data_IF_221064223255
#
_entry.id   IF_221064223255
#
_cell.length_a   1.000
_cell.length_b   1.000
_cell.length_c   1.000
_cell.angle_alpha   90.00
_cell.angle_beta   90.00
_cell.angle_gamma   90.00
#
_symmetry.space_group_name_H-M   'P 1'
#
loop_
_entity.id
_entity.type
_entity.pdbx_description
1 polymer ?
#
# COMPACT_ATOMS: atom_id res chain seq x y z
N UNK A 1 2.39 53.53 5.79
CA UNK A 1 3.05 51.96 5.22
C UNK A 1 1.58 50.93 5.23
N UNK A 2 1.03 50.77 3.54
CA UNK A 2 0.16 50.29 3.40
C UNK A 2 0.28 48.58 3.68
N UNK A 3 -0.32 47.88 4.22
CA UNK A 3 -0.24 46.67 4.53
C UNK A 3 -1.09 46.08 3.11
N UNK A 4 -0.01 45.48 2.04
CA UNK A 4 -0.75 44.84 0.72
C UNK A 4 -1.24 43.87 1.23
N UNK A 5 -2.37 43.57 0.65
CA UNK A 5 -3.60 42.60 1.37
C UNK A 5 -3.05 41.63 -0.02
N UNK A 6 -3.16 40.14 0.56
CA UNK A 6 -2.60 39.09 -0.09
C UNK A 6 -4.18 38.74 -1.36
N UNK A 7 -3.58 38.65 -2.79
CA UNK A 7 -5.06 38.37 -3.59
C UNK A 7 -5.16 37.27 -3.30
N UNK A 8 -6.54 37.03 -3.90
CA UNK A 8 -7.15 35.54 -3.42
C UNK A 8 -7.39 34.48 -4.43
N UNK A 9 -6.39 34.96 -5.54
CA UNK A 9 -5.72 34.12 -6.70
C UNK A 9 -4.55 33.43 -6.56
N UNK A 10 -3.47 34.48 -5.40
CA UNK A 10 -2.07 34.13 -5.92
C UNK A 10 -2.00 32.65 -4.45
N UNK A 11 -2.37 31.93 -5.50
CA UNK A 11 -2.49 30.09 -4.58
C UNK A 11 -1.62 29.62 -4.44
N UNK A 12 0.31 29.52 -4.17
CA UNK A 12 1.23 29.25 -4.30
C UNK A 12 0.74 27.68 -3.52
N UNK A 13 0.65 26.52 -4.13
CA UNK A 13 0.58 24.69 -3.85
C UNK A 13 1.72 23.92 -4.24
N UNK A 14 2.67 23.66 -3.07
CA UNK A 14 3.50 22.75 -3.25
C UNK A 14 2.82 21.73 -4.34
N UNK A 15 3.68 20.99 -5.62
CA UNK A 15 3.02 20.30 -6.50
C UNK A 15 3.44 18.68 -5.41
N UNK A 16 3.94 18.51 -4.21
CA UNK A 16 3.78 17.42 -3.56
C UNK A 16 2.25 17.30 -2.50
N UNK A 17 1.80 18.32 -2.47
CA UNK A 17 0.98 18.34 -1.36
C UNK A 17 -0.18 17.79 -2.07
N UNK A 18 -1.16 16.95 -1.12
CA UNK A 18 -2.19 15.88 -1.61
C UNK A 18 -1.45 15.32 -2.84
N UNK A 19 -0.64 14.25 -3.22
CA UNK A 19 0.00 13.21 -3.90
C UNK A 19 0.80 12.37 -3.35
N UNK A 20 1.00 11.48 -4.30
CA UNK A 20 2.08 10.01 -3.90
C UNK A 20 3.66 10.85 -3.41
N UNK A 21 3.97 11.87 -3.72
CA UNK A 21 5.18 12.49 -3.37
C UNK A 21 4.89 13.12 -2.16
N UNK A 22 3.58 13.27 -1.64
CA UNK A 22 3.34 13.77 0.24
C UNK A 22 4.17 13.80 1.37
N UNK A 23 4.66 14.22 1.90
CA UNK A 23 5.29 13.85 3.68
C UNK A 23 6.82 13.61 3.08
N UNK A 24 7.43 13.12 1.88
CA UNK A 24 8.24 12.50 1.21
C UNK A 24 9.21 13.59 1.66
N UNK A 25 10.63 12.93 2.25
CA UNK A 25 11.86 14.06 1.86
C UNK A 25 13.02 13.16 0.73
N UNK A 26 12.31 12.28 0.14
CA UNK A 26 12.91 11.79 -1.00
C UNK A 26 12.63 13.00 -2.48
N UNK A 27 13.72 12.83 -3.59
CA UNK A 27 13.27 13.71 -4.71
C UNK A 27 12.44 12.70 -5.52
N UNK A 28 11.20 13.44 -5.71
CA UNK A 28 9.95 12.57 -7.25
C UNK A 28 10.85 11.48 -7.97
N UNK A 29 12.12 11.80 -8.36
CA UNK A 29 12.57 10.33 -9.09
C UNK A 29 13.23 9.63 -8.78
N UNK A 30 13.64 9.77 -7.22
CA UNK A 30 13.60 8.18 -6.12
C UNK A 30 12.49 7.53 -6.00
N UNK A 31 11.73 8.32 -5.23
CA UNK A 31 10.23 7.52 -5.37
C UNK A 31 9.76 7.34 -6.50
N UNK A 32 9.69 7.96 -7.63
CA UNK A 32 9.60 7.24 -9.18
C UNK A 32 10.44 5.26 -9.39
N UNK A 33 11.34 5.97 -9.33
CA UNK A 33 12.32 4.63 -9.01
C UNK A 33 12.39 3.63 -8.27
N UNK A 34 11.91 3.93 -6.72
CA UNK A 34 11.60 2.89 -6.13
C UNK A 34 10.22 1.94 -6.18
N UNK A 35 9.12 3.10 -6.42
CA UNK A 35 7.90 2.42 -6.95
C UNK A 35 7.68 2.00 -8.09
N UNK A 36 8.85 2.01 -9.46
CA UNK A 36 9.06 0.83 -10.29
C UNK A 36 9.70 -0.47 -10.07
N UNK A 37 10.83 -0.49 -9.02
CA UNK A 37 11.80 -1.37 -8.80
C UNK A 37 10.50 -2.28 -7.78
N UNK A 38 9.54 -1.77 -6.87
CA UNK A 38 8.58 -2.29 -6.74
C UNK A 38 7.82 -3.18 -7.46
N UNK A 39 6.85 -2.41 -8.55
CA UNK A 39 6.14 -3.27 -9.37
C UNK A 39 7.19 -4.30 -10.24
N UNK A 40 8.48 -4.06 -10.41
CA UNK A 40 9.12 -5.05 -10.63
C UNK A 40 9.54 -6.54 -10.18
N UNK A 41 8.99 -6.54 -8.73
CA UNK A 41 9.30 -7.67 -7.90
C UNK A 41 10.81 -7.18 -7.48
N UNK A 42 11.39 -6.80 -7.35
CA UNK A 42 12.77 -6.85 -7.30
C UNK A 42 12.87 -6.66 -5.71
N UNK A 43 13.82 -7.32 -5.40
CA UNK A 43 15.17 -7.18 -3.95
C UNK A 43 14.70 -6.12 -3.36
N UNK A 44 14.39 -6.03 -1.84
CA UNK A 44 14.77 -4.82 -0.99
C UNK A 44 16.46 -4.56 -1.47
N UNK A 45 17.52 -5.50 -0.83
CA UNK A 45 18.50 -5.71 -1.23
C UNK A 45 19.33 -5.06 -2.27
N UNK A 46 18.65 -5.50 -3.24
CA UNK A 46 18.86 -4.46 -5.17
C UNK A 46 18.74 -3.63 -4.88
N UNK A 47 17.67 -2.90 -4.70
CA UNK A 47 17.48 -1.37 -4.55
C UNK A 47 18.10 -0.58 -3.63
N UNK A 48 18.15 -1.27 -2.41
CA UNK A 48 19.27 -0.18 -1.64
C UNK A 48 20.70 -0.23 -2.03
N UNK A 49 21.19 -1.28 -2.95
CA UNK A 49 22.50 -0.73 -3.90
C UNK A 49 22.47 0.03 -4.85
N UNK A 50 21.31 -0.42 -5.46
CA UNK A 50 20.96 0.61 -7.10
C UNK A 50 20.71 1.86 -6.50
N UNK A 51 19.97 2.31 -5.51
CA UNK A 51 19.37 3.69 -5.25
C UNK A 51 20.38 4.72 -4.17
N UNK A 52 21.12 3.60 -3.78
CA UNK A 52 22.06 4.07 -2.22
C UNK A 52 21.03 4.31 -1.36
N UNK A 53 20.04 4.02 -1.01
CA UNK A 53 18.95 4.76 -0.25
C UNK A 53 19.20 3.68 0.99
N UNK A 54 18.37 4.74 2.26
CA UNK A 54 18.43 3.82 2.96
C UNK A 54 17.40 2.30 3.25
N UNK A 55 18.21 1.07 3.75
CA UNK A 55 16.84 -0.21 3.70
C UNK A 55 16.04 0.38 4.65
N UNK A 56 15.31 1.02 5.50
CA UNK A 56 14.70 1.45 6.19
C UNK A 56 13.73 2.09 4.95
N UNK A 57 14.52 3.21 4.67
CA UNK A 57 13.04 3.97 3.55
C UNK A 57 12.81 3.05 2.37
N UNK A 58 13.89 2.25 1.84
CA UNK A 58 13.04 1.28 0.83
C UNK A 58 12.10 0.42 1.33
N UNK A 59 11.94 -0.08 2.35
CA UNK A 59 11.06 -1.09 3.08
C UNK A 59 9.79 -0.20 3.45
N UNK A 60 10.15 1.03 3.87
CA UNK A 60 8.66 1.95 4.58
C UNK A 60 8.13 2.35 2.93
N UNK A 61 8.22 2.95 2.09
CA UNK A 61 8.34 2.84 0.50
C UNK A 61 7.54 1.66 0.29
N UNK A 62 7.86 0.15 0.06
CA UNK A 62 7.41 -0.81 -0.54
C UNK A 62 6.31 -1.35 0.49
N UNK A 63 5.77 -0.76 1.56
CA UNK A 63 4.69 -0.89 2.48
C UNK A 63 3.88 0.07 2.39
N UNK A 64 4.34 1.15 1.89
CA UNK A 64 3.18 2.03 1.05
C UNK A 64 2.97 1.84 0.00
N UNK A 65 3.47 1.13 -0.85
CA UNK A 65 3.45 1.09 -1.99
C UNK A 65 2.09 -0.46 -2.24
N UNK A 66 2.37 -1.20 -0.80
CA UNK A 66 0.92 -2.44 -0.76
C UNK A 66 0.07 -1.65 0.53
N UNK A 67 0.22 -0.92 1.19
CA UNK A 67 -1.17 0.15 1.52
C UNK A 67 -1.75 0.42 0.50
N UNK A 68 -1.59 0.98 -0.75
CA UNK A 68 -2.10 1.34 -1.26
C UNK A 68 -3.21 0.73 -2.60
N UNK A 69 -2.03 -0.18 -2.67
CA UNK A 69 -2.91 -1.47 -3.21
C UNK A 69 -4.28 -2.03 -2.44
N UNK A 70 -3.58 -2.43 -1.07
CA UNK A 70 -4.52 -2.61 -0.03
C UNK A 70 -5.49 -2.21 -0.09
N UNK A 71 -5.93 -1.14 0.15
CA UNK A 71 -6.73 0.63 -0.09
C UNK A 71 -7.94 -0.25 -1.26
N UNK A 72 -7.16 -0.15 -2.59
CA UNK A 72 -7.96 -0.13 -3.52
C UNK A 72 -8.83 -1.15 -3.28
N UNK A 73 -8.38 -2.21 -3.03
CA UNK A 73 -9.02 -3.91 -3.36
C UNK A 73 -10.03 -3.91 -1.72
N UNK A 74 -9.73 -3.31 -0.72
CA UNK A 74 -10.82 -3.31 -0.10
C UNK A 74 -11.94 -2.08 -0.03
N UNK A 75 -11.15 -1.06 -0.78
CA UNK A 75 -12.54 -0.23 -1.55
C UNK A 75 -13.54 -0.92 -2.76
N UNK A 76 -12.88 -1.50 -3.45
CA UNK A 76 -13.31 -1.97 -4.73
C UNK A 76 -13.61 -3.73 -4.35
N UNK A 77 -14.03 -3.60 -2.42
CA UNK A 77 -14.51 -5.04 -2.38
C UNK A 77 -15.82 -5.08 -3.05
N UNK A 78 -16.32 -6.07 -3.56
CA UNK A 78 -17.71 -6.36 -3.56
C UNK A 78 -18.54 -7.72 -3.56
N UNK A 79 -20.00 -7.93 -2.99
CA UNK A 79 -20.17 -9.35 -2.80
C UNK A 79 -20.20 -9.84 -4.02
N UNK A 80 -19.74 -11.34 -3.64
CA UNK A 80 -19.27 -12.13 -4.65
C UNK A 80 -19.94 -13.45 -4.38
N UNK A 81 -20.26 -14.44 -5.11
CA UNK A 81 -21.07 -15.48 -5.29
C UNK A 81 -22.36 -15.31 -6.42
N UNK A 82 -23.22 -16.70 -5.95
CA UNK A 82 -24.42 -16.77 -6.84
C UNK A 82 -24.50 -18.26 -7.62
N UNK A 83 -25.42 -18.41 -7.90
CA UNK A 83 -25.97 -19.58 -8.40
C UNK A 83 -24.81 -20.30 -9.57
N UNK A 84 -24.20 -21.31 -9.45
CA UNK A 84 -23.23 -21.65 -10.43
C UNK A 84 -21.46 -20.71 -10.87
N UNK A 85 -21.33 -19.84 -9.34
CA UNK A 85 -20.47 -19.42 -8.93
C UNK A 85 -19.35 -19.93 -8.18
N UNK A 86 -17.90 -20.25 -8.49
CA UNK A 86 -17.24 -20.40 -7.76
C UNK A 86 -16.48 -19.91 -7.18
N UNK A 87 -16.21 -19.80 -5.63
CA UNK A 87 -15.71 -18.37 -5.28
C UNK A 87 -14.04 -19.60 -4.61
N UNK A 88 -12.97 -19.11 -4.93
CA UNK A 88 -12.04 -19.37 -4.29
C UNK A 88 -11.88 -18.53 -2.63
N UNK A 89 -12.18 -19.19 -1.59
CA UNK A 89 -11.43 -18.00 -0.24
C UNK A 89 -10.28 -18.79 0.19
N UNK A 90 -9.05 -17.28 0.70
CA UNK A 90 -8.46 -18.24 1.36
C UNK A 90 -8.20 -17.37 3.02
N UNK A 91 -8.13 -17.98 3.61
CA UNK A 91 -7.93 -17.69 5.64
C UNK A 91 -6.98 -17.30 5.92
N UNK A 92 -6.61 -16.08 6.51
CA UNK A 92 -4.64 -16.05 6.99
C UNK A 92 -5.17 -15.72 8.56
N UNK A 93 -4.47 -16.39 9.39
CA UNK A 93 -4.85 -15.96 11.25
C UNK A 93 -3.69 -15.12 11.16
N UNK A 94 -3.57 -13.96 11.63
CA UNK A 94 -2.51 -12.89 11.87
C UNK A 94 -2.41 -12.61 13.76
N UNK A 95 -1.56 -13.57 14.54
CA UNK A 95 -1.51 -13.65 15.88
C UNK A 95 -0.06 -13.30 16.00
N UNK A 96 0.46 -12.71 17.50
CA UNK A 96 1.72 -12.95 17.69
C UNK A 96 1.66 -14.48 18.45
N UNK A 97 2.40 -15.67 18.09
CA UNK A 97 3.35 -16.32 18.96
C UNK A 97 4.14 -16.06 19.99
N UNK A 98 3.19 -16.84 21.37
CA UNK A 98 3.86 -16.91 22.62
C UNK A 98 5.05 -17.17 22.53
N UNK A 99 6.27 -16.47 22.65
CA UNK A 99 8.10 -16.74 22.43
C UNK A 99 8.09 -17.38 21.28
N UNK A 100 7.85 -17.36 20.11
CA UNK A 100 7.99 -17.39 19.05
C UNK A 100 7.90 -19.04 18.86
N UNK A 101 7.50 -19.79 19.63
CA UNK A 101 7.22 -21.00 19.46
C UNK A 101 5.88 -21.86 19.75
N UNK A 102 5.39 -22.85 19.01
CA UNK A 102 3.82 -23.12 19.23
C UNK A 102 2.84 -22.93 18.41
N UNK A 103 1.79 -23.12 18.66
CA UNK A 103 0.26 -22.96 18.24
C UNK A 103 -0.02 -21.39 18.29
N UNK A 104 -0.49 -20.72 16.95
CA UNK A 104 -0.45 -19.45 16.98
C UNK A 104 -1.61 -19.20 18.27
N UNK A 105 -1.20 -18.34 19.18
CA UNK A 105 -2.80 -18.02 20.07
C UNK A 105 -3.17 -16.65 19.93
N UNK A 106 -4.23 -15.70 20.24
CA UNK A 106 -5.21 -14.73 19.78
C UNK A 106 -4.79 -13.93 18.81
N UNK A 107 -5.31 -13.98 18.09
CA UNK A 107 -5.30 -13.26 16.91
C UNK A 107 -6.13 -13.03 15.92
N UNK A 108 -6.57 -11.93 15.14
CA UNK A 108 -7.28 -11.48 14.49
C UNK A 108 -7.28 -12.64 12.69
N UNK A 109 -8.43 -13.07 12.48
CA UNK A 109 -8.90 -13.84 11.11
C UNK A 109 -8.86 -12.85 10.01
N UNK A 110 -8.42 -13.08 9.02
CA UNK A 110 -8.84 -12.35 7.55
C UNK A 110 -8.36 -12.98 6.44
N UNK A 111 -9.87 -13.04 5.65
CA UNK A 111 -10.29 -13.58 4.51
C UNK A 111 -10.57 -12.81 3.71
N UNK A 112 -9.83 -13.77 2.59
CA UNK A 112 -9.65 -12.80 1.13
C UNK A 112 -10.58 -14.33 0.27
N UNK A 113 -11.69 -13.06 -0.85
CA UNK A 113 -12.11 -13.81 -1.95
C UNK A 113 -11.99 -13.21 -3.27
N UNK A 114 -11.83 -14.81 -4.27
CA UNK A 114 -11.88 -14.11 -5.37
C UNK A 114 -12.47 -14.95 -6.41
N UNK A 115 -13.85 -14.45 -7.11
CA UNK A 115 -14.93 -15.04 -7.83
C UNK A 115 -14.26 -15.41 -8.98
N UNK A 116 -14.26 -17.21 -9.45
CA UNK A 116 -13.56 -18.13 -10.70
C UNK A 116 -14.18 -17.25 -11.77
N UNK A 117 -13.07 -16.67 -12.88
CA UNK A 117 -14.12 -16.37 -14.06
C UNK A 117 -14.60 -14.65 -14.28
N UNK A 118 -14.49 -13.87 -12.61
CA UNK A 118 -14.70 -12.66 -13.14
C UNK A 118 -13.23 -12.41 -12.00
N UNK A 119 -13.42 -10.66 -12.22
CA UNK A 119 -12.00 -10.60 -11.19
C UNK A 119 -12.51 -9.56 -9.69
N UNK A 120 -13.32 -10.48 -9.48
CA UNK A 120 -14.72 -9.61 -8.02
C UNK A 120 -13.60 -10.83 -7.18
N UNK A 121 -13.45 -9.54 -6.42
CA UNK A 121 -12.97 -9.87 -5.10
C UNK A 121 -13.33 -9.03 -3.66
N UNK A 122 -13.56 -9.79 -3.05
CA UNK A 122 -13.67 -9.08 -1.36
C UNK A 122 -12.12 -9.32 -0.46
N UNK A 123 -12.43 -8.62 0.74
CA UNK A 123 -11.26 -8.82 1.60
C UNK A 123 -12.05 -7.99 3.16
N UNK A 124 -12.05 -9.29 4.10
CA UNK A 124 -12.73 -9.01 5.31
C UNK A 124 -11.34 -9.54 6.61
N UNK A 125 -11.18 -8.58 7.72
CA UNK A 125 -10.36 -8.29 8.80
C UNK A 125 -10.70 -7.53 9.83
#
# INVERSE_FOLDING_TARGET
MSKKGVNAHDVCRSLRKNSWFSNSKLSMYDVLRVTKMWFGRCMNDYVVNELKLNKNTVIDWFMFCREVCMNAVVNESVKIGGVNVIVEIDESKFGKMKYGKGKPVDGKWVFGGIERGTNGCFFCG
#
